data_IF_118903162607
#
_entry.id   IF_118903162607
#
_cell.length_a   1.000
_cell.length_b   1.000
_cell.length_c   1.000
_cell.angle_alpha   90.00
_cell.angle_beta   90.00
_cell.angle_gamma   90.00
#
_symmetry.space_group_name_H-M   'P 1'
#
loop_
_entity.id
_entity.type
_entity.pdbx_description
1 polymer ?
#
# COMPACT_ATOMS: atom_id res chain seq x y z
N UNK A 1 17.31 -27.99 -8.03
CA UNK A 1 17.46 -27.02 -8.59
C UNK A 1 16.47 -26.79 -9.54
N UNK A 2 15.58 -25.83 -9.51
CA UNK A 2 14.41 -26.09 -10.47
C UNK A 2 14.68 -24.83 -11.62
N UNK A 3 13.98 -25.50 -12.22
CA UNK A 3 14.03 -25.05 -13.67
C UNK A 3 12.86 -23.87 -13.76
N UNK A 4 12.60 -22.83 -13.47
CA UNK A 4 11.91 -21.98 -13.49
C UNK A 4 11.25 -20.80 -15.35
N UNK A 5 10.33 -20.67 -15.60
CA UNK A 5 10.02 -19.39 -16.56
C UNK A 5 10.07 -17.74 -15.87
N UNK A 6 10.93 -16.89 -15.99
CA UNK A 6 10.82 -16.10 -15.62
C UNK A 6 9.90 -15.13 -15.91
N UNK A 7 9.12 -14.36 -14.75
CA UNK A 7 8.02 -13.42 -14.90
C UNK A 7 8.03 -12.44 -15.67
N UNK A 8 9.45 -11.82 -16.15
CA UNK A 8 9.64 -10.61 -16.91
C UNK A 8 9.89 -11.07 -18.27
N UNK A 9 10.28 -11.83 -18.71
CA UNK A 9 11.13 -12.34 -20.09
C UNK A 9 10.50 -13.68 -20.54
N UNK A 10 10.00 -14.51 -19.79
CA UNK A 10 9.53 -15.80 -20.15
C UNK A 10 10.80 -16.86 -21.05
N UNK A 11 12.07 -16.47 -20.46
CA UNK A 11 13.20 -17.38 -20.71
C UNK A 11 13.37 -18.36 -19.32
N UNK A 12 13.68 -19.49 -19.62
CA UNK A 12 13.82 -20.47 -18.74
C UNK A 12 15.27 -20.48 -18.04
N UNK A 13 15.12 -20.58 -16.58
CA UNK A 13 16.60 -20.11 -15.49
C UNK A 13 16.11 -20.55 -14.91
N UNK A 14 17.47 -21.12 -13.84
CA UNK A 14 17.56 -22.33 -12.61
C UNK A 14 17.25 -21.10 -11.12
N UNK A 15 16.01 -21.63 -10.92
CA UNK A 15 15.75 -20.58 -9.59
C UNK A 15 16.78 -20.90 -8.45
N UNK A 16 17.45 -19.92 -8.14
CA UNK A 16 18.15 -19.85 -7.17
C UNK A 16 17.69 -18.61 -6.16
N UNK A 17 18.15 -18.00 -5.47
CA UNK A 17 17.93 -17.08 -4.52
C UNK A 17 16.90 -15.93 -5.59
N UNK A 18 17.00 -15.59 -6.62
CA UNK A 18 16.17 -14.68 -7.25
C UNK A 18 14.99 -15.27 -8.17
N UNK A 19 14.21 -14.08 -7.87
CA UNK A 19 12.84 -14.61 -9.00
C UNK A 19 12.96 -14.44 -10.44
N UNK A 20 13.69 -13.27 -10.84
CA UNK A 20 14.05 -13.14 -12.33
C UNK A 20 15.55 -14.14 -12.94
N UNK A 21 15.30 -13.64 -14.28
CA UNK A 21 16.77 -14.18 -14.67
C UNK A 21 17.77 -13.58 -14.60
N UNK A 22 19.00 -13.30 -14.76
CA UNK A 22 20.46 -12.80 -14.47
C UNK A 22 20.32 -11.22 -15.79
N UNK A 23 19.68 -11.92 -16.63
CA UNK A 23 19.38 -11.16 -17.94
C UNK A 23 18.57 -9.91 -17.17
N UNK A 24 17.71 -10.13 -17.31
CA UNK A 24 16.40 -8.85 -16.12
C UNK A 24 17.03 -8.44 -15.53
N UNK A 25 18.02 -9.27 -14.24
CA UNK A 25 18.29 -8.69 -13.22
C UNK A 25 19.53 -7.37 -13.74
N UNK A 26 20.32 -7.78 -14.74
CA UNK A 26 21.06 -6.68 -15.04
C UNK A 26 20.76 -5.74 -15.46
N UNK A 27 19.48 -6.09 -16.40
CA UNK A 27 18.62 -4.51 -16.99
C UNK A 27 18.37 -3.46 -15.28
N UNK A 28 17.29 -4.62 -14.43
CA UNK A 28 16.83 -3.89 -13.43
C UNK A 28 18.14 -3.03 -13.10
N UNK A 29 19.51 -3.33 -12.89
CA UNK A 29 20.10 -2.71 -12.05
C UNK A 29 20.97 -1.51 -12.86
N UNK A 30 21.13 -1.80 -14.37
CA UNK A 30 20.89 -0.42 -15.31
C UNK A 30 20.17 0.87 -14.78
N UNK A 31 18.50 0.41 -14.99
CA UNK A 31 17.77 1.00 -14.66
C UNK A 31 17.85 1.58 -13.51
N UNK A 32 18.07 0.85 -12.28
CA UNK A 32 18.42 1.56 -11.09
C UNK A 32 19.62 2.90 -11.22
N UNK A 33 20.21 1.98 -11.43
CA UNK A 33 21.43 3.19 -11.31
C UNK A 33 21.13 4.60 -12.81
N UNK A 34 20.72 4.24 -13.77
CA UNK A 34 20.08 5.65 -14.14
C UNK A 34 19.16 6.53 -13.50
N UNK A 35 18.10 5.76 -13.09
CA UNK A 35 17.46 6.63 -12.14
C UNK A 35 18.05 7.07 -10.85
N UNK A 36 19.31 6.88 -10.26
CA UNK A 36 19.59 7.38 -9.13
C UNK A 36 20.53 8.78 -9.45
N UNK A 37 21.24 8.09 -10.86
CA UNK A 37 22.29 9.34 -11.45
C UNK A 37 21.32 10.81 -11.89
N UNK A 38 20.08 10.25 -12.35
CA UNK A 38 18.84 11.11 -12.38
C UNK A 38 19.42 11.83 -11.59
N UNK A 39 18.45 11.09 -10.31
CA UNK A 39 18.10 12.08 -8.62
C UNK A 39 19.12 12.72 -8.30
N UNK A 40 20.37 12.53 -8.72
CA UNK A 40 21.64 13.40 -8.06
C UNK A 40 21.53 14.32 -8.73
N UNK A 41 21.23 14.71 -10.18
CA UNK A 41 21.58 15.68 -10.98
C UNK A 41 20.52 16.54 -10.99
N UNK A 42 19.48 15.94 -10.65
CA UNK A 42 17.97 17.26 -10.79
C UNK A 42 17.28 16.69 -9.39
N UNK A 43 17.59 17.96 -8.12
CA UNK A 43 16.94 17.54 -7.05
C UNK A 43 15.14 18.40 -7.29
N UNK A 44 14.51 17.30 -6.81
CA UNK A 44 12.71 18.11 -6.44
C UNK A 44 12.43 17.41 -7.83
N UNK A 45 12.69 16.50 -8.51
CA UNK A 45 11.72 16.16 -9.59
C UNK A 45 10.82 15.16 -9.31
N UNK A 46 9.28 15.11 -10.22
CA UNK A 46 8.23 14.32 -9.92
C UNK A 46 8.38 12.91 -10.56
N UNK A 47 7.83 11.86 -10.02
CA UNK A 47 7.91 10.41 -10.23
C UNK A 47 7.39 10.24 -11.46
N UNK A 48 6.48 11.28 -12.04
CA UNK A 48 6.27 11.37 -13.66
C UNK A 48 7.42 11.60 -14.66
N UNK A 49 8.14 12.71 -14.55
CA UNK A 49 9.08 13.26 -14.85
C UNK A 49 10.30 12.02 -14.93
N UNK A 50 10.74 11.61 -14.05
CA UNK A 50 12.02 10.31 -13.88
C UNK A 50 10.55 9.51 -14.54
N UNK A 51 10.03 9.04 -14.23
CA UNK A 51 9.63 8.00 -15.69
C UNK A 51 9.49 8.19 -16.99
N UNK A 52 9.31 9.14 -17.00
CA UNK A 52 9.39 9.98 -18.90
C UNK A 52 10.71 9.82 -19.09
N UNK A 53 11.96 10.10 -18.14
CA UNK A 53 13.23 10.43 -18.74
C UNK A 53 13.92 8.94 -18.41
N UNK A 54 13.99 8.14 -17.59
CA UNK A 54 13.97 7.27 -17.57
C UNK A 54 14.01 5.88 -17.98
N UNK A 55 12.68 6.00 -19.11
CA UNK A 55 11.65 4.74 -19.75
C UNK A 55 11.55 3.53 -18.78
N UNK A 56 11.26 4.25 -17.26
CA UNK A 56 11.21 3.27 -16.45
C UNK A 56 9.34 3.36 -15.53
N UNK A 57 8.64 2.43 -15.66
CA UNK A 57 7.34 2.45 -14.94
C UNK A 57 7.59 3.39 -13.66
N UNK A 58 6.71 3.92 -13.09
CA UNK A 58 6.18 4.13 -12.00
C UNK A 58 5.67 3.02 -10.97
N UNK A 59 5.61 2.13 -11.14
CA UNK A 59 5.05 0.89 -10.39
C UNK A 59 6.31 0.58 -10.12
N UNK A 60 7.57 0.03 -11.06
CA UNK A 60 9.45 0.04 -10.76
C UNK A 60 9.86 0.76 -9.27
N UNK A 61 9.27 2.00 -9.85
CA UNK A 61 10.41 3.11 -9.06
C UNK A 61 9.88 3.09 -7.98
N UNK A 62 8.68 3.09 -7.52
CA UNK A 62 7.77 2.86 -6.73
C UNK A 62 8.10 2.11 -5.53
N UNK A 63 8.30 0.08 -6.15
CA UNK A 63 8.99 -0.51 -5.67
C UNK A 63 10.24 -0.04 -5.14
N UNK A 64 11.47 0.48 -5.98
CA UNK A 64 12.60 0.31 -5.16
C UNK A 64 12.76 1.62 -3.49
N UNK A 65 11.48 2.41 -4.05
CA UNK A 65 11.58 3.54 -2.70
C UNK A 65 11.14 2.43 -1.53
N UNK A 66 9.86 1.53 -2.19
CA UNK A 66 9.15 0.99 -0.76
C UNK A 66 10.58 -0.10 -0.58
N UNK A 67 11.23 -0.92 -0.89
CA UNK A 67 12.78 -1.79 -0.87
C UNK A 67 13.69 -0.70 -0.08
N UNK A 68 13.48 0.13 0.17
CA UNK A 68 14.59 1.58 0.98
C UNK A 68 15.37 1.66 -0.11
N UNK A 69 15.57 1.42 -1.48
CA UNK A 69 16.70 1.66 -2.64
C UNK A 69 17.13 3.01 -2.71
N UNK A 70 15.72 3.68 -3.02
CA UNK A 70 15.91 4.73 -3.48
C UNK A 70 15.73 5.83 -2.28
N UNK A 71 16.53 6.67 -1.93
CA UNK A 71 15.98 7.90 -0.51
C UNK A 71 15.12 8.96 -1.30
N UNK A 72 14.04 9.52 -0.99
CA UNK A 72 13.12 10.53 -1.09
C UNK A 72 13.93 11.76 -0.65
N UNK A 73 14.58 11.88 0.28
CA UNK A 73 15.12 12.84 0.64
C UNK A 73 15.55 14.32 -0.27
N UNK A 74 15.77 14.09 -1.57
CA UNK A 74 16.22 14.99 -2.19
C UNK A 74 14.95 15.03 -3.37
N UNK A 75 13.83 14.78 -3.34
CA UNK A 75 12.81 14.64 -4.07
C UNK A 75 11.12 15.37 -3.07
N UNK A 76 11.26 16.54 -3.31
CA UNK A 76 10.12 17.00 -2.73
C UNK A 76 8.67 16.90 -3.08
N UNK A 77 8.68 16.63 -5.11
CA UNK A 77 7.40 16.11 -5.24
C UNK A 77 6.97 15.12 -5.71
N UNK A 78 7.70 13.93 -4.63
CA UNK A 78 7.74 12.63 -4.66
C UNK A 78 6.72 12.67 -4.00
N UNK A 79 5.33 11.63 -4.13
CA UNK A 79 4.48 10.77 -3.32
C UNK A 79 3.76 9.79 -3.88
N UNK A 80 3.44 8.74 -3.13
CA UNK A 80 3.10 7.54 -3.98
C UNK A 80 1.54 6.55 -3.12
N UNK A 81 1.41 5.92 -3.08
CA UNK A 81 -0.27 5.48 -2.34
C UNK A 81 0.29 4.31 -1.56
N UNK A 82 -0.51 4.66 -0.10
CA UNK A 82 -0.27 4.12 0.72
C UNK A 82 -1.02 2.70 0.74
N UNK A 83 -0.33 1.16 0.92
CA UNK A 83 -0.37 -0.07 0.41
C UNK A 83 -1.97 -0.30 1.09
N UNK A 84 -2.57 0.45 2.23
CA UNK A 84 -3.46 -0.41 3.28
C UNK A 84 -4.92 0.79 3.03
N UNK A 85 -4.65 2.08 2.40
CA UNK A 85 -5.61 2.98 2.05
C UNK A 85 -5.74 3.97 0.80
N UNK A 86 -4.51 3.22 0.18
CA UNK A 86 -4.10 4.37 -0.98
C UNK A 86 -4.00 6.01 -0.42
N UNK A 87 -3.72 6.70 0.59
CA UNK A 87 -2.80 7.88 1.10
C UNK A 87 -2.04 8.06 0.04
N UNK A 88 -1.29 9.25 -0.35
CA UNK A 88 -0.28 9.64 -0.72
C UNK A 88 0.51 9.79 -0.18
N UNK A 89 1.65 8.59 0.32
CA UNK A 89 2.90 8.81 1.70
C UNK A 89 3.91 9.37 1.06
N UNK A 90 5.19 10.06 1.55
CA UNK A 90 6.43 10.08 1.11
C UNK A 90 7.39 9.42 1.66
N UNK A 91 7.04 8.72 3.14
CA UNK A 91 8.20 7.83 3.34
C UNK A 91 7.08 6.43 3.99
N UNK A 92 8.29 5.71 3.72
CA UNK A 92 7.68 4.38 4.53
C UNK A 92 6.53 3.49 3.50
N UNK A 93 5.99 2.45 3.87
CA UNK A 93 5.11 1.63 3.15
C UNK A 93 3.72 1.92 3.79
N UNK A 94 3.31 2.48 4.70
CA UNK A 94 2.23 2.76 5.13
C UNK A 94 1.75 4.14 5.91
N UNK A 95 0.96 5.31 5.83
CA UNK A 95 0.57 6.50 5.92
C UNK A 95 0.24 5.92 7.76
N UNK A 96 1.02 7.70 7.97
CA UNK A 96 0.33 7.47 9.75
C UNK A 96 -0.39 6.79 10.37
N UNK A 97 -1.68 7.24 9.99
CA UNK A 97 -3.38 6.60 10.12
C UNK A 97 -3.26 5.47 10.01
N UNK A 98 -2.64 4.35 8.99
CA UNK A 98 -2.87 3.02 8.88
C UNK A 98 -1.96 2.60 10.30
N UNK A 99 -0.19 2.96 10.10
CA UNK A 99 0.54 2.57 10.93
C UNK A 99 -0.48 2.76 12.44
N UNK A 100 -1.28 3.47 12.80
CA UNK A 100 -1.89 3.82 14.48
C UNK A 100 -3.10 3.10 14.73
N UNK A 101 -3.55 2.72 13.24
CA UNK A 101 -4.85 1.55 12.76
C UNK A 101 -4.20 0.41 13.53
N UNK A 102 -3.17 -0.43 13.01
CA UNK A 102 -2.46 -1.57 12.99
C UNK A 102 -1.96 -1.37 14.50
N UNK A 103 -1.12 -0.84 15.25
CA UNK A 103 -1.04 -0.70 16.93
C UNK A 103 -2.26 -0.39 17.57
N UNK A 104 -2.89 0.10 17.52
CA UNK A 104 -3.91 -0.32 18.33
C UNK A 104 -4.49 -1.62 18.13
N UNK A 105 -4.68 -2.31 17.01
CA UNK A 105 -4.95 -3.35 16.90
C UNK A 105 -4.66 -4.76 17.18
N UNK A 106 -3.17 -4.62 16.77
CA UNK A 106 -2.04 -5.40 18.05
C UNK A 106 -2.27 -5.44 19.61
N UNK A 107 -2.64 -4.33 19.85
CA UNK A 107 -2.42 -3.75 21.64
C UNK A 107 -3.56 -4.69 21.85
N UNK A 108 -5.25 -4.17 20.98
CA UNK A 108 -6.45 -5.03 21.35
C UNK A 108 -6.43 -6.78 21.72
N UNK A 109 -5.61 -7.24 20.15
CA UNK A 109 -5.19 -8.71 20.20
C UNK A 109 -4.71 -9.02 21.79
N UNK A 110 -3.38 -8.78 22.18
CA UNK A 110 -2.68 -8.69 23.31
C UNK A 110 -3.44 -8.88 23.99
N UNK A 111 -4.53 -7.60 24.16
CA UNK A 111 -5.24 -7.57 25.57
C UNK A 111 -6.43 -8.60 25.56
N UNK A 112 -6.55 -9.35 24.64
CA UNK A 112 -7.78 -10.44 24.88
C UNK A 112 -9.12 -10.06 24.40
N UNK A 113 -9.28 -8.50 24.19
CA UNK A 113 -10.50 -7.76 23.50
C UNK A 113 -10.53 -8.04 22.16
N UNK A 114 -11.60 -9.29 21.65
CA UNK A 114 -11.89 -9.33 20.47
C UNK A 114 -12.63 -8.47 20.06
N UNK A 115 -12.39 -8.17 18.57
CA UNK A 115 -13.06 -6.84 17.52
C UNK A 115 -14.65 -6.82 18.46
N UNK A 116 -15.01 -5.74 19.34
CA UNK A 116 -16.27 -5.02 19.11
C UNK A 116 -17.04 -4.82 17.65
N UNK A 117 -17.47 -6.04 17.82
CA UNK A 117 -18.65 -5.77 16.65
C UNK A 117 -19.87 -4.39 16.46
N UNK A 118 -19.61 -3.44 16.08
CA UNK A 118 -20.35 -2.06 16.52
C UNK A 118 -21.43 -2.80 14.96
N UNK A 119 -22.55 -3.19 15.49
CA UNK A 119 -23.25 -3.56 14.50
C UNK A 119 -24.23 -1.76 14.44
N UNK A 120 -24.58 -1.18 12.99
CA UNK A 120 -24.81 0.07 13.05
C UNK A 120 -26.40 0.26 12.76
N UNK A 121 -26.90 -0.91 13.19
CA UNK A 121 -28.10 -0.93 12.93
C UNK A 121 -29.14 -0.59 14.03
N UNK A 122 -28.68 -0.28 15.44
CA UNK A 122 -29.28 -0.70 16.48
C UNK A 122 -29.60 0.92 16.75
N UNK A 123 -29.77 2.09 15.86
CA UNK A 123 -30.62 3.23 15.98
C UNK A 123 -31.76 3.29 15.37
N UNK A 124 -33.06 2.85 14.85
CA UNK A 124 -33.83 2.44 14.65
C UNK A 124 -35.52 1.91 14.86
N UNK A 125 -35.01 0.76 16.57
CA UNK A 125 -35.80 0.35 17.00
C UNK A 125 -37.10 1.43 18.22
N UNK A 126 -37.45 2.37 17.34
CA UNK A 126 -38.50 3.25 18.49
C UNK A 126 -39.57 1.93 19.09
N UNK A 127 -39.19 1.51 20.68
CA UNK A 127 -40.16 0.59 21.74
C UNK A 127 -41.49 1.30 21.12
N UNK A 128 -42.02 -0.01 20.96
CA UNK A 128 -43.77 0.23 20.49
C UNK A 128 -44.11 -0.29 21.75
N UNK A 129 -44.24 0.16 22.60
CA UNK A 129 -45.22 -0.21 23.94
C UNK A 129 -46.31 -0.96 24.03
N UNK A 130 -46.71 -2.01 24.10
CA UNK A 130 -48.04 -2.82 23.92
C UNK A 130 -48.87 -2.86 24.50
N UNK A 131 -49.12 -1.71 25.40
CA UNK A 131 -50.10 -1.49 26.67
C UNK A 131 -50.83 -0.08 26.13
N UNK A 132 -51.05 0.59 25.76
CA UNK A 132 -51.67 1.88 25.17
C UNK A 132 -52.87 1.28 24.04
N UNK A 133 -53.94 0.29 25.08
CA UNK A 133 -55.24 0.17 24.18
C UNK A 133 -56.08 1.65 24.60
N UNK A 134 -56.76 2.08 24.23
CA UNK A 134 -57.70 3.13 24.20
C UNK A 134 -59.22 2.63 24.78
N UNK A 135 -60.04 2.95 25.60
CA UNK A 135 -61.11 2.13 26.06
C UNK A 135 -62.42 2.65 24.62
N UNK A 136 -63.21 1.63 24.49
CA UNK A 136 -64.35 1.67 23.58
C UNK A 136 -65.21 2.61 24.01
N UNK A 137 -65.56 3.61 22.71
CA UNK A 137 -66.15 4.51 22.53
C UNK A 137 -67.88 4.20 22.50
N UNK A 138 -68.73 3.56 23.09
CA UNK A 138 -69.94 3.56 23.14
C UNK A 138 -70.52 4.58 22.28
N UNK A 139 -71.35 3.87 20.74
CA UNK A 139 -72.47 4.93 20.39
C UNK A 139 -73.92 3.91 20.16
#
# INVERSE_FOLDING_TARGET
>A
MDLVYCPRCGKLFARHFREVCNNCFQELEKDYERCVEYLRQHRGLNIQQLSDETEISIKQITRWIKEGRISLMNAPNMSYPCEMCGTLIREGHMCEGCKTKLQRDYKNAQSGKGPLHVNPDESRLGTYQKNDRPPDRKL
#
